data_IF_338664674669
#
_entry.id   IF_338664674669
#
_cell.length_a   1.000
_cell.length_b   1.000
_cell.length_c   1.000
_cell.angle_alpha   90.00
_cell.angle_beta   90.00
_cell.angle_gamma   90.00
#
_symmetry.space_group_name_H-M   'P 1'
#
loop_
_entity.id
_entity.type
_entity.pdbx_description
1 polymer ?
#
# COMPACT_ATOMS: atom_id res chain seq x y z
N UNK A 1 5.62 -7.97 14.22
CA UNK A 1 5.77 -6.85 13.44
C UNK A 1 5.46 -5.72 14.38
N UNK A 2 5.93 -4.84 14.54
CA UNK A 2 5.74 -3.93 15.80
C UNK A 2 4.67 -2.98 15.89
N UNK A 3 3.51 -2.92 16.90
CA UNK A 3 2.73 -2.24 16.94
C UNK A 3 3.35 -0.66 16.96
N UNK A 4 2.05 0.04 16.17
CA UNK A 4 2.11 1.86 16.39
C UNK A 4 1.45 2.60 16.86
N UNK A 5 1.50 3.40 17.37
CA UNK A 5 0.77 4.36 17.84
C UNK A 5 0.11 5.58 17.14
N UNK A 6 -0.97 5.74 17.48
CA UNK A 6 -1.59 7.74 17.65
C UNK A 6 -1.29 7.89 18.42
N UNK A 7 -0.30 9.21 18.19
CA UNK A 7 0.32 10.23 19.87
C UNK A 7 -0.57 11.30 19.97
N UNK A 8 -1.44 11.32 19.31
CA UNK A 8 -2.55 12.11 19.69
C UNK A 8 -4.08 11.40 19.91
N UNK A 9 -4.06 10.33 19.78
CA UNK A 9 -5.54 9.76 20.31
C UNK A 9 -4.96 8.50 21.35
N UNK A 10 -3.75 8.19 21.13
CA UNK A 10 -3.11 6.97 22.26
C UNK A 10 -4.00 5.69 21.70
N UNK A 11 -4.25 5.39 20.44
CA UNK A 11 -4.54 4.19 20.06
C UNK A 11 -4.21 3.59 19.28
N UNK A 12 -3.71 1.76 19.38
CA UNK A 12 -2.89 1.32 19.12
C UNK A 12 -3.42 0.81 17.94
N UNK A 13 -1.99 0.71 16.42
CA UNK A 13 -2.55 0.35 15.55
C UNK A 13 -1.40 -0.66 14.83
N UNK A 14 -1.72 -1.81 14.10
CA UNK A 14 -0.88 -2.74 13.38
C UNK A 14 -0.73 -2.30 11.78
N UNK A 15 0.50 -2.34 11.55
CA UNK A 15 1.03 -1.94 9.63
C UNK A 15 0.33 -3.26 9.29
N UNK A 16 -0.34 -2.96 8.10
CA UNK A 16 -0.79 -3.72 7.23
C UNK A 16 0.28 -4.12 5.73
N UNK A 17 0.13 -2.79 5.23
CA UNK A 17 1.44 -2.92 4.05
C UNK A 17 1.99 -1.24 3.91
N UNK A 18 2.35 -0.68 3.25
CA UNK A 18 3.14 -0.04 2.42
C UNK A 18 2.97 0.41 0.87
N UNK A 19 2.49 1.58 0.79
CA UNK A 19 2.66 2.09 -0.55
C UNK A 19 3.83 3.12 -0.80
N UNK A 20 4.49 2.79 -2.05
CA UNK A 20 5.66 4.01 -2.20
C UNK A 20 5.91 3.60 -3.50
N UNK A 21 6.78 4.75 -4.19
CA UNK A 21 6.81 4.77 -5.70
C UNK A 21 7.34 6.08 -5.94
N UNK A 22 7.24 6.55 -7.43
CA UNK A 22 7.54 7.13 -7.95
C UNK A 22 6.55 8.72 -7.12
N UNK A 23 7.13 9.82 -7.14
CA UNK A 23 6.49 10.79 -6.59
C UNK A 23 6.23 11.42 -7.34
N UNK A 24 4.62 12.09 -7.27
CA UNK A 24 4.07 13.30 -7.88
C UNK A 24 4.50 14.67 -7.97
N UNK A 25 5.49 14.92 -6.96
CA UNK A 25 6.59 15.80 -7.11
C UNK A 25 8.05 15.60 -7.16
N UNK A 26 8.63 15.87 -8.71
CA UNK A 26 9.50 15.55 -8.87
C UNK A 26 10.90 15.99 -7.99
N UNK A 27 10.68 17.60 -6.85
CA UNK A 27 11.35 17.92 -6.19
C UNK A 27 11.21 17.04 -4.70
N UNK A 28 10.42 16.32 -4.54
CA UNK A 28 10.50 15.11 -3.36
C UNK A 28 10.82 13.98 -3.49
N UNK A 29 12.01 13.59 -2.96
CA UNK A 29 12.32 12.11 -2.95
C UNK A 29 11.32 11.10 -3.10
N UNK A 30 11.62 9.43 -3.03
CA UNK A 30 10.60 8.44 -3.10
C UNK A 30 9.81 8.91 -1.81
N UNK A 31 8.39 8.65 -1.75
CA UNK A 31 7.84 8.85 -0.82
C UNK A 31 6.95 7.49 -0.16
N UNK A 32 6.69 7.58 0.65
CA UNK A 32 6.42 6.21 1.13
C UNK A 32 5.02 6.16 2.37
N UNK A 33 3.78 5.67 2.29
CA UNK A 33 2.75 5.68 3.23
C UNK A 33 2.99 4.38 3.59
N UNK A 34 2.00 4.29 4.62
CA UNK A 34 2.27 3.11 5.72
C UNK A 34 0.79 2.85 6.24
N UNK A 35 -0.05 1.87 5.90
CA UNK A 35 -1.51 1.28 6.04
C UNK A 35 -1.58 0.58 7.31
N UNK A 36 -2.21 1.42 8.30
CA UNK A 36 -2.91 0.46 9.58
C UNK A 36 -3.92 0.03 10.01
N UNK A 37 -4.35 -1.30 10.65
CA UNK A 37 -4.98 -0.93 11.10
C UNK A 37 -5.48 -0.44 12.65
N UNK A 38 -6.55 0.27 13.01
CA UNK A 38 -6.69 0.76 14.18
C UNK A 38 -7.26 -0.76 14.85
N UNK A 39 -6.86 -1.30 15.80
CA UNK A 39 -7.29 -2.26 16.65
C UNK A 39 -8.33 -1.61 17.97
N UNK A 40 -8.55 -0.40 18.34
CA UNK A 40 -8.82 0.43 19.18
C UNK A 40 -10.48 0.43 19.40
N UNK A 41 -11.42 0.30 18.03
CA UNK A 41 -12.20 0.18 17.71
C UNK A 41 -13.37 -0.69 17.34
N UNK A 42 -14.45 -0.95 17.36
CA UNK A 42 -15.40 -2.04 17.64
C UNK A 42 -15.51 -2.01 15.79
N UNK A 43 -15.01 -1.17 15.12
CA UNK A 43 -15.47 -1.31 13.77
C UNK A 43 -13.78 -0.97 13.59
N UNK A 44 -13.22 -1.88 12.81
CA UNK A 44 -11.69 -1.62 12.76
C UNK A 44 -12.06 -0.58 11.28
N UNK A 45 -10.88 0.13 11.53
CA UNK A 45 -10.41 0.93 10.50
C UNK A 45 -9.13 0.95 10.04
N UNK A 46 -9.13 1.39 8.90
CA UNK A 46 -7.42 1.69 8.08
C UNK A 46 -7.16 3.43 8.20
N UNK A 47 -6.31 3.57 8.87
CA UNK A 47 -5.88 4.98 8.78
C UNK A 47 -4.02 5.06 8.01
N UNK A 48 -4.06 5.67 7.57
CA UNK A 48 -2.73 5.86 7.21
C UNK A 48 -1.75 7.19 7.17
N UNK A 49 -0.44 7.15 6.82
CA UNK A 49 0.48 8.47 7.08
C UNK A 49 1.73 8.73 5.89
N UNK A 50 2.69 8.98 6.21
CA UNK A 50 3.67 9.29 5.53
C UNK A 50 4.86 8.42 6.59
N UNK A 51 5.68 7.13 6.03
CA UNK A 51 6.93 7.08 6.86
C UNK A 51 7.85 7.54 6.00
N UNK A 52 9.31 8.46 6.71
CA UNK A 52 9.87 8.91 5.75
C UNK A 52 11.25 8.45 6.29
N UNK A 53 12.32 8.56 5.50
CA UNK A 53 13.97 7.63 5.88
C UNK A 53 14.40 9.00 6.78
N UNK A 54 15.76 8.39 7.51
CA UNK A 54 16.11 9.03 7.93
C UNK A 54 16.92 10.59 7.23
N UNK A 55 16.91 11.67 7.74
CA UNK A 55 17.90 13.11 6.83
C UNK A 55 18.79 12.72 6.08
N UNK A 56 19.88 11.93 7.59
CA UNK A 56 21.67 11.38 7.43
C UNK A 56 21.89 10.42 6.36
N UNK A 57 20.66 9.76 6.81
CA UNK A 57 20.72 7.88 6.06
C UNK A 57 19.49 8.12 4.91
N UNK A 58 19.29 7.95 3.97
CA UNK A 58 18.34 7.64 3.01
C UNK A 58 17.93 6.25 3.25
N UNK A 59 18.58 5.29 3.70
CA UNK A 59 18.42 4.10 3.60
C UNK A 59 17.93 3.54 4.65
N UNK A 60 17.47 4.06 5.48
CA UNK A 60 17.32 3.89 7.00
C UNK A 60 15.73 4.72 7.16
N UNK A 61 14.53 4.30 7.20
CA UNK A 61 13.57 4.27 8.26
C UNK A 61 13.83 5.34 9.56
N UNK A 62 13.53 6.85 9.47
CA UNK A 62 13.22 7.66 10.81
C UNK A 62 11.96 7.13 11.73
N UNK A 63 12.53 6.21 12.64
CA UNK A 63 11.62 5.50 13.50
C UNK A 63 10.82 6.41 14.09
N UNK A 64 10.95 7.55 14.38
CA UNK A 64 10.03 7.99 14.90
C UNK A 64 8.39 8.75 14.10
N UNK A 65 8.44 8.55 12.80
CA UNK A 65 7.55 8.45 11.56
C UNK A 65 6.99 7.21 11.79
N UNK A 66 7.54 5.97 12.06
CA UNK A 66 6.69 4.55 12.30
C UNK A 66 5.31 4.67 12.94
N UNK A 67 4.97 5.77 14.52
CA UNK A 67 4.27 6.34 14.93
C UNK A 67 3.60 7.52 14.06
N UNK A 68 2.17 7.65 14.49
CA UNK A 68 1.21 8.77 13.71
C UNK A 68 1.46 9.96 14.43
N UNK A 69 2.49 10.99 13.99
CA UNK A 69 2.36 12.80 14.77
C UNK A 69 1.88 13.53 13.78
N UNK A 70 0.45 13.59 14.03
CA UNK A 70 -0.12 15.32 13.70
C UNK A 70 0.39 16.39 13.66
N UNK A 71 1.74 16.72 15.01
CA UNK A 71 2.16 18.15 15.25
C UNK A 71 3.92 17.69 15.08
N UNK A 72 4.52 18.71 15.34
CA UNK A 72 6.18 18.34 15.74
C UNK A 72 7.23 18.30 14.93
N UNK A 73 8.22 18.17 14.71
CA UNK A 73 9.40 18.15 13.55
C UNK A 73 8.76 16.40 13.20
N UNK A 74 8.35 15.97 13.81
CA UNK A 74 8.15 14.42 12.88
C UNK A 74 6.66 14.43 12.11
N UNK A 75 5.86 15.42 12.38
CA UNK A 75 4.55 15.40 11.87
C UNK A 75 5.20 14.64 10.36
N UNK A 76 3.94 13.46 10.26
CA UNK A 76 3.74 12.80 9.11
C UNK A 76 2.41 12.39 8.98
N UNK A 77 1.37 13.27 9.09
CA UNK A 77 -0.23 13.60 9.01
C UNK A 77 -0.39 13.67 7.20
N UNK A 78 -1.07 12.74 6.76
CA UNK A 78 -1.02 13.13 4.77
C UNK A 78 -1.75 14.71 4.50
N UNK A 79 -2.62 15.24 5.64
CA UNK A 79 -3.30 16.65 5.33
C UNK A 79 -4.06 16.62 4.01
N UNK A 80 -2.83 17.06 3.25
CA UNK A 80 -3.88 17.57 1.73
C UNK A 80 -3.96 16.26 0.79
N UNK A 81 -3.14 15.52 1.01
CA UNK A 81 -2.69 14.29 0.15
C UNK A 81 -3.37 13.08 0.78
N UNK A 82 -4.20 13.12 1.56
CA UNK A 82 -5.36 12.52 2.08
C UNK A 82 -6.47 11.83 0.75
N UNK A 83 -6.51 12.25 0.25
CA UNK A 83 -7.57 12.07 -0.52
C UNK A 83 -7.10 11.14 -1.70
N UNK A 84 -5.49 11.56 -2.24
CA UNK A 84 -4.72 10.86 -3.37
C UNK A 84 -4.53 9.27 -2.65
N UNK A 85 -4.65 8.73 -1.62
CA UNK A 85 -3.67 8.01 -0.83
C UNK A 85 -5.37 6.75 -0.30
N UNK A 86 -6.61 7.78 -0.07
CA UNK A 86 -7.77 7.13 0.64
C UNK A 86 -7.80 6.20 0.17
N UNK A 87 -8.21 6.06 -1.35
CA UNK A 87 -8.70 4.65 -2.14
C UNK A 87 -7.79 3.44 -1.81
N UNK A 88 -6.73 3.55 -1.38
CA UNK A 88 -6.42 2.01 -0.65
C UNK A 88 -6.81 1.56 0.49
N UNK A 89 -6.96 2.60 1.36
CA UNK A 89 -7.94 2.15 2.62
C UNK A 89 -9.09 1.73 2.39
N UNK A 90 -9.81 2.48 1.43
CA UNK A 90 -11.36 2.11 1.65
C UNK A 90 -11.33 0.97 0.41
N UNK A 91 -10.64 0.67 -0.10
CA UNK A 91 -10.11 -1.27 -0.29
C UNK A 91 -10.31 -2.11 0.40
N UNK A 92 -9.98 -2.02 1.62
CA UNK A 92 -9.86 -3.07 2.64
C UNK A 92 -11.03 -2.37 4.00
N UNK A 93 -11.58 -1.57 3.76
CA UNK A 93 -12.46 -1.16 4.98
C UNK A 93 -13.43 -1.64 5.18
N UNK A 94 -13.82 -2.50 3.98
CA UNK A 94 -15.19 -3.02 3.46
C UNK A 94 -14.87 -4.86 4.18
N UNK A 95 -15.66 -4.82 5.10
CA UNK A 95 -15.99 -6.48 5.75
C UNK A 95 -16.53 -7.31 5.10
N UNK A 96 -17.59 -6.98 3.67
CA UNK A 96 -17.56 -8.03 2.62
C UNK A 96 -16.83 -7.29 1.61
N UNK A 97 -15.81 -7.87 1.01
CA UNK A 97 -14.84 -7.60 0.24
C UNK A 97 -15.61 -6.78 -1.00
N UNK A 98 -15.48 -5.14 -1.54
CA UNK A 98 -16.43 -4.74 -1.86
C UNK A 98 -15.94 -5.03 -3.47
N UNK A 99 -16.70 -6.10 -4.23
CA UNK A 99 -16.41 -6.58 -5.88
C UNK A 99 -16.19 -5.31 -6.50
N UNK A 100 -17.23 -4.38 -6.38
CA UNK A 100 -17.09 -2.94 -7.40
C UNK A 100 -15.80 -2.42 -7.45
N UNK A 101 -15.09 -2.21 -6.59
CA UNK A 101 -14.12 -1.46 -6.90
C UNK A 101 -12.94 -2.56 -7.73
N UNK A 102 -13.16 -3.67 -7.30
CA UNK A 102 -12.01 -4.95 -7.75
C UNK A 102 -13.23 -5.26 -9.53
N UNK A 103 -13.56 -4.46 -9.95
CA UNK A 103 -14.58 -4.93 -11.36
C UNK A 103 -15.31 -5.90 -10.81
N UNK A 104 -15.64 -6.53 -9.93
CA UNK A 104 -16.51 -7.87 -9.63
C UNK A 104 -15.84 -8.91 -9.53
N UNK A 105 -13.81 -8.70 -10.11
CA UNK A 105 -13.07 -9.90 -10.33
C UNK A 105 -12.08 -9.90 -8.89
N UNK A 106 -11.75 -8.95 -7.84
CA UNK A 106 -11.19 -8.79 -7.00
C UNK A 106 -11.67 -8.51 -5.68
N UNK A 107 -11.42 -9.64 -4.91
CA UNK A 107 -11.89 -9.40 -2.63
C UNK A 107 -10.73 -8.69 -2.41
N UNK A 108 -11.24 -8.06 -1.53
CA UNK A 108 -10.31 -7.52 -0.58
C UNK A 108 -10.52 -7.70 0.71
N UNK A 109 -9.55 -8.05 1.76
CA UNK A 109 -9.80 -7.95 3.13
C UNK A 109 -8.51 -8.13 3.88
N UNK A 110 -8.71 -8.38 5.55
CA UNK A 110 -7.73 -8.71 6.27
C UNK A 110 -7.93 -9.81 7.32
N UNK A 111 -6.72 -10.40 7.28
CA UNK A 111 -6.80 -12.04 8.26
C UNK A 111 -5.93 -11.99 9.39
N UNK A 112 -6.08 -12.83 10.58
CA UNK A 112 -5.30 -13.17 11.24
C UNK A 112 -4.55 -14.03 10.76
N UNK A 113 -3.16 -13.78 10.68
CA UNK A 113 -2.13 -14.62 10.67
C UNK A 113 -1.24 -14.95 11.69
N UNK A 114 -1.57 -16.18 12.63
CA UNK A 114 -0.83 -16.24 14.09
C UNK A 114 -0.87 -15.01 14.76
N UNK A 115 -0.30 -14.21 15.34
CA UNK A 115 -0.40 -13.44 16.17
C UNK A 115 -0.75 -11.61 15.24
N UNK A 116 -0.71 -11.43 14.13
CA UNK A 116 -0.81 -10.35 13.38
C UNK A 116 -1.53 -10.90 11.94
N UNK A 117 -2.33 -9.29 11.79
CA UNK A 117 -3.14 -9.20 10.68
C UNK A 117 -2.62 -8.89 10.08
N UNK A 118 -3.15 -9.40 8.15
CA UNK A 118 -2.93 -9.22 6.88
C UNK A 118 -3.12 -9.05 6.07
N UNK A 119 -3.32 -7.92 5.43
CA UNK A 119 -4.11 -7.59 3.94
C UNK A 119 -3.68 -8.38 3.26
N UNK A 120 -5.22 -8.80 2.60
CA UNK A 120 -4.80 -9.89 1.35
C UNK A 120 -5.76 -9.26 0.19
N UNK A 121 -5.70 -9.26 -1.11
CA UNK A 121 -6.24 -9.44 -2.37
C UNK A 121 -6.66 -10.78 -2.61
N UNK A 122 -7.73 -10.96 -3.31
CA UNK A 122 -8.12 -12.61 -3.62
C UNK A 122 -8.96 -12.26 -5.45
N UNK A 123 -8.39 -13.10 -5.62
CA UNK A 123 -8.87 -13.49 -7.07
C UNK A 123 -10.60 -14.25 -6.85
N UNK A 124 -11.69 -13.69 -7.23
CA UNK A 124 -12.66 -14.21 -7.24
C UNK A 124 -13.29 -15.42 -7.65
N UNK A 125 -12.52 -15.35 -8.68
CA UNK A 125 -13.01 -16.62 -9.67
C UNK A 125 -11.87 -17.70 -9.48
N UNK A 126 -10.90 -17.88 -9.03
CA UNK A 126 -9.54 -18.81 -8.47
C UNK A 126 -9.76 -19.51 -7.03
N UNK A 127 -10.22 -18.11 -6.47
CA UNK A 127 -9.62 -18.08 -4.65
C UNK A 127 -8.06 -17.97 -4.61
N UNK A 128 -7.49 -17.65 -5.67
CA UNK A 128 -6.06 -17.41 -5.46
C UNK A 128 -5.67 -15.89 -4.52
N UNK A 129 -5.47 -15.94 -3.70
CA UNK A 129 -4.88 -15.06 -2.49
C UNK A 129 -3.40 -14.29 -2.46
N UNK A 130 -3.11 -12.72 -2.26
CA UNK A 130 -2.21 -12.15 -2.29
C UNK A 130 -1.56 -11.62 -1.05
N UNK A 131 -1.09 -11.85 -0.09
CA UNK A 131 -0.92 -11.30 1.24
C UNK A 131 -0.32 -10.11 0.86
N UNK A 132 -0.54 -9.31 1.04
CA UNK A 132 0.25 -7.60 0.35
C UNK A 132 1.43 -7.31 1.22
N UNK A 133 2.03 -6.67 1.06
CA UNK A 133 3.60 -6.68 1.52
C UNK A 133 3.91 -4.68 1.36
N UNK A 134 3.86 -4.75 -0.07
CA UNK A 134 3.81 -3.52 -0.81
C UNK A 134 3.04 -3.40 -2.02
N UNK A 135 2.78 -1.73 -2.12
CA UNK A 135 2.10 -1.35 -3.67
C UNK A 135 3.31 -0.34 -4.22
N UNK A 136 3.86 -1.04 -5.25
CA UNK A 136 5.02 -0.09 -6.00
C UNK A 136 4.12 0.70 -6.96
N UNK A 137 4.30 2.10 -6.86
CA UNK A 137 3.80 2.61 -7.68
C UNK A 137 4.57 3.52 -8.68
N UNK A 138 4.30 3.34 -10.70
CA UNK A 138 5.69 3.37 -10.67
C UNK A 138 4.89 4.15 -12.24
N UNK A 139 3.82 4.72 -12.44
CA UNK A 139 3.16 5.68 -13.64
C UNK A 139 1.87 6.06 -12.51
N UNK A 140 1.55 7.64 -12.21
CA UNK A 140 -0.54 7.79 -12.64
C UNK A 140 -0.01 8.94 -13.31
N UNK A 141 -1.57 9.71 -13.86
CA UNK A 141 -2.14 10.72 -14.21
C UNK A 141 -1.43 11.73 -13.42
N UNK A 142 -0.50 12.86 -14.21
CA UNK A 142 0.02 13.77 -13.39
C UNK A 142 -0.92 15.28 -13.93
N UNK A 143 -1.63 15.16 -14.74
CA UNK A 143 -2.89 16.24 -15.42
C UNK A 143 -3.74 16.33 -14.51
N UNK A 144 -4.40 17.38 -14.06
CA UNK A 144 -5.55 17.37 -13.16
C UNK A 144 -6.86 17.20 -13.94
N UNK A 145 -6.49 17.95 -15.18
CA UNK A 145 -7.80 18.08 -16.66
C UNK A 145 -7.84 16.68 -16.81
N UNK A 146 -7.19 15.21 -16.79
CA UNK A 146 -7.33 14.30 -17.65
C UNK A 146 -8.53 13.93 -17.45
N UNK A 147 -9.66 13.34 -18.03
CA UNK A 147 -10.87 12.88 -17.94
C UNK A 147 -10.60 11.51 -18.16
N UNK A 148 -9.36 10.58 -17.40
CA UNK A 148 -9.11 9.71 -17.03
C UNK A 148 -8.19 9.80 -16.04
N UNK A 149 -8.74 9.17 -14.98
CA UNK A 149 -6.93 8.86 -13.93
C UNK A 149 -6.57 7.17 -13.92
N UNK A 150 -5.82 7.01 -13.60
CA UNK A 150 -5.18 5.82 -13.35
C UNK A 150 -3.65 5.90 -12.32
N UNK A 151 -3.41 4.74 -12.12
CA UNK A 151 -2.15 4.62 -11.00
C UNK A 151 -2.01 3.07 -11.56
N UNK A 152 -0.64 2.87 -12.37
CA UNK A 152 0.08 1.17 -12.78
C UNK A 152 1.18 1.25 -11.71
N UNK A 153 1.69 0.38 -11.35
CA UNK A 153 2.51 -0.42 -11.12
C UNK A 153 2.98 -1.90 -10.69
N UNK A 154 3.24 -2.27 -9.24
CA UNK A 154 3.49 -3.86 -9.19
C UNK A 154 2.92 -3.98 -7.60
N UNK A 155 1.95 -4.77 -7.04
CA UNK A 155 1.59 -5.30 -5.96
C UNK A 155 3.04 -6.63 -5.92
N UNK A 156 3.54 -6.26 -4.37
CA UNK A 156 4.66 -7.17 -3.60
C UNK A 156 3.90 -7.39 -2.52
N UNK A 157 3.66 -9.28 -3.05
CA UNK A 157 2.92 -10.16 -2.09
C UNK A 157 3.80 -11.34 -1.33
N UNK A 158 2.70 -12.04 -0.47
CA UNK A 158 3.09 -13.31 -0.33
C UNK A 158 2.07 -14.25 -0.53
N UNK A 159 2.32 -15.66 -1.27
CA UNK A 159 1.30 -16.59 -1.52
C UNK A 159 0.99 -17.21 -0.16
N UNK A 160 2.03 -17.65 0.94
CA UNK A 160 1.90 -18.10 2.07
C UNK A 160 2.55 -16.58 3.48
N UNK A 161 1.66 -16.05 3.93
CA UNK A 161 1.79 -15.45 4.64
C UNK A 161 2.77 -15.81 6.00
N UNK A 162 3.02 -17.32 6.03
CA UNK A 162 4.28 -17.79 6.64
C UNK A 162 5.69 -18.01 6.08
N UNK A 163 5.59 -18.04 4.73
CA UNK A 163 6.69 -17.75 4.25
C UNK A 163 7.36 -16.68 3.88
N UNK A 164 8.75 -17.28 3.57
CA UNK A 164 9.88 -15.91 3.28
C UNK A 164 9.70 -15.07 1.68
N UNK A 165 9.17 -15.54 1.16
CA UNK A 165 9.09 -15.65 -0.11
C UNK A 165 8.25 -14.74 -0.78
N UNK A 166 8.89 -13.87 -1.21
CA UNK A 166 8.11 -12.40 -2.12
C UNK A 166 7.53 -12.92 -3.60
N UNK A 167 6.54 -12.37 -4.07
CA UNK A 167 6.37 -12.65 -5.36
C UNK A 167 5.90 -10.70 -6.22
N UNK A 168 6.03 -10.47 -6.86
CA UNK A 168 5.24 -9.54 -7.80
C UNK A 168 4.80 -9.49 -8.95
N UNK A 169 3.78 -8.28 -9.03
CA UNK A 169 2.55 -8.31 -10.21
C UNK A 169 2.54 -7.57 -10.66
N UNK A 170 1.80 -7.41 -11.90
CA UNK A 170 1.54 -5.95 -11.89
C UNK A 170 0.08 -5.38 -11.63
N UNK A 171 -0.25 -4.31 -11.67
CA UNK A 171 -1.45 -3.95 -11.13
C UNK A 171 -1.39 -2.18 -11.90
N UNK A 172 -3.34 -2.39 -12.34
CA UNK A 172 -3.64 -1.19 -12.61
C UNK A 172 -4.66 -0.35 -12.05
N UNK A 173 -4.95 0.68 -11.60
CA UNK A 173 -6.22 1.06 -10.83
C UNK A 173 -6.44 2.35 -11.63
N UNK A 174 -7.73 2.50 -12.65
CA UNK A 174 -8.04 3.31 -13.18
C UNK A 174 -9.54 3.66 -12.92
N UNK A 175 -9.78 4.99 -12.92
CA UNK A 175 -11.43 5.33 -12.93
C UNK A 175 -11.98 4.60 -11.90
N UNK A 176 -11.14 4.00 -10.81
CA UNK A 176 -12.05 3.83 -9.16
C UNK A 176 -11.98 2.34 -9.43
N UNK A 177 -11.24 1.80 -10.50
CA UNK A 177 -11.73 0.52 -10.61
C UNK A 177 -9.69 -0.31 -10.16
N UNK A 178 -9.61 -1.06 -9.48
CA UNK A 178 -8.22 -2.36 -9.36
C UNK A 178 -8.55 -3.32 -10.27
N UNK A 179 -7.31 -3.87 -11.29
CA UNK A 179 -7.42 -4.65 -11.51
C UNK A 179 -5.63 -5.06 -11.24
N UNK A 180 -6.02 -6.42 -11.54
CA UNK A 180 -4.78 -7.57 -11.58
C UNK A 180 -4.83 -8.69 -12.23
N UNK A 181 -4.00 -8.57 -13.44
CA UNK A 181 -4.04 -9.60 -14.25
C UNK A 181 -3.85 -10.72 -13.43
N UNK A 182 -4.74 -12.10 -13.55
CA UNK A 182 -5.16 -13.41 -13.04
C UNK A 182 -4.19 -14.32 -13.42
N UNK A 183 -3.83 -14.01 -15.21
CA UNK A 183 -2.55 -14.62 -15.66
C UNK A 183 -1.27 -13.39 -16.29
N UNK A 184 -0.62 -13.64 -15.95
CA UNK A 184 0.87 -12.63 -16.47
C UNK A 184 1.85 -12.99 -15.94
N UNK A 185 2.90 -12.06 -16.35
CA UNK A 185 4.30 -12.13 -15.50
C UNK A 185 4.01 -12.17 -14.01
N UNK A 186 4.44 -12.89 -13.34
CA UNK A 186 4.95 -12.89 -11.66
C UNK A 186 6.16 -13.18 -12.00
N UNK A 187 7.44 -11.89 -10.97
CA UNK A 187 7.97 -12.01 -10.57
C UNK A 187 8.61 -12.53 -9.08
N UNK A 188 9.64 -13.11 -9.47
CA UNK A 188 10.09 -13.42 -7.90
C UNK A 188 11.11 -11.99 -7.44
N UNK A 189 10.31 -11.73 -5.91
CA UNK A 189 10.52 -10.89 -4.98
C UNK A 189 12.05 -10.74 -4.60
N UNK A 190 13.07 -10.66 -4.65
CA UNK A 190 14.19 -10.91 -3.92
C UNK A 190 14.06 -10.29 -2.42
N UNK A 191 13.41 -9.00 -2.51
CA UNK A 191 12.83 -8.29 -1.46
C UNK A 191 11.55 -7.58 -1.56
N UNK A 192 11.06 -6.88 -0.50
CA UNK A 192 10.12 -6.18 -0.32
C UNK A 192 10.04 -5.29 -1.01
N UNK A 193 11.15 -4.35 -0.98
CA UNK A 193 11.02 -2.74 -1.53
C UNK A 193 11.98 -3.57 -3.10
N UNK A 194 11.53 -3.39 -3.80
CA UNK A 194 11.58 -2.95 -5.65
C UNK A 194 13.27 -2.84 -5.32
N UNK A 195 14.18 -3.87 -6.01
CA UNK A 195 15.48 -3.09 -6.72
C UNK A 195 15.65 -2.07 -8.02
N UNK A 196 15.92 -1.60 -8.15
CA UNK A 196 16.51 -0.40 -9.08
C UNK A 196 16.31 -0.72 -10.79
N UNK A 197 16.24 -2.56 -10.69
CA UNK A 197 16.00 -3.34 -11.63
C UNK A 197 14.64 -3.39 -12.33
N UNK A 198 13.50 -3.22 -11.19
CA UNK A 198 12.22 -2.54 -12.09
C UNK A 198 12.25 -1.33 -13.09
N UNK A 199 12.74 -0.72 -12.53
CA UNK A 199 12.59 0.80 -13.08
C UNK A 199 13.10 0.51 -14.69
N UNK A 200 13.37 -0.44 -15.17
CA UNK A 200 14.41 -1.03 -16.50
C UNK A 200 13.40 -1.34 -17.68
N UNK A 201 12.11 -1.71 -16.96
CA UNK A 201 10.92 -1.92 -18.09
C UNK A 201 9.82 -0.76 -18.06
N UNK A 202 10.47 0.28 -17.65
CA UNK A 202 9.68 1.53 -18.01
C UNK A 202 9.46 2.29 -19.36
N UNK A 203 9.74 1.60 -20.55
CA UNK A 203 9.46 1.69 -21.39
C UNK A 203 8.25 3.07 -21.90
N UNK A 204 8.50 4.28 -22.20
CA UNK A 204 7.36 5.01 -22.20
C UNK A 204 6.44 4.66 -23.54
N UNK A 205 4.82 4.93 -22.96
CA UNK A 205 3.94 4.66 -23.71
C UNK A 205 3.73 6.64 -24.16
#
# INVERSE_FOLDING_TARGET
MQQVVDTSSRQSLQPLFVVAGACPNSFCGMQAVMYCLCLSSPDPKIDFWWIKPMATNSAVIEPQTLDRQGKGVHKNDPGRSRALYIQFADLFQSSAGSATIGGGLLLFGVVDVGSVRRAYIEQAQSGERYYISLIWQESWTSNPFASSKFIIGKIVYQRDPSSASLYARPYAYKDGVLSVPAAGPEEDAEAAVPTDLIKLNCAKV
#
